data_IF_760653536104
#
_entry.id   IF_760653536104
#
_cell.length_a   1.000
_cell.length_b   1.000
_cell.length_c   1.000
_cell.angle_alpha   90.00
_cell.angle_beta   90.00
_cell.angle_gamma   90.00
#
_symmetry.space_group_name_H-M   'P 1'
#
loop_
_entity.id
_entity.type
_entity.pdbx_description
1 polymer ?
#
# COMPACT_ATOMS: atom_id res chain seq x y z
N UNK A 1 14.72 -14.62 -11.10
CA UNK A 1 15.00 -13.53 -11.53
C UNK A 1 15.88 -12.36 -10.14
N UNK A 2 16.95 -12.17 -9.99
CA UNK A 2 17.18 -11.04 -9.45
C UNK A 2 16.19 -9.73 -10.26
N UNK A 3 14.86 -9.91 -9.54
CA UNK A 3 13.21 -9.15 -10.36
C UNK A 3 12.52 -9.18 -9.76
N UNK A 4 12.49 -8.89 -8.29
CA UNK A 4 10.96 -8.55 -8.26
C UNK A 4 10.60 -7.17 -8.05
N UNK A 5 11.31 -6.22 -8.64
CA UNK A 5 10.82 -4.79 -8.74
C UNK A 5 10.23 -4.28 -10.00
N UNK A 6 8.44 -4.09 -10.16
CA UNK A 6 8.27 -3.37 -10.91
C UNK A 6 8.34 -2.48 -11.79
N UNK A 7 8.34 -1.11 -13.05
CA UNK A 7 8.85 -0.56 -13.39
C UNK A 7 7.59 0.89 -12.00
N UNK A 8 6.44 0.30 -11.75
CA UNK A 8 5.45 1.13 -11.14
C UNK A 8 5.53 1.15 -9.86
N UNK A 9 6.21 0.19 -9.13
CA UNK A 9 6.74 -0.12 -7.72
C UNK A 9 7.94 0.66 -7.27
N UNK A 10 8.92 0.70 -8.48
CA UNK A 10 10.31 1.69 -8.19
C UNK A 10 9.74 3.00 -8.40
N UNK A 11 9.26 3.46 -9.11
CA UNK A 11 8.39 4.79 -9.57
C UNK A 11 7.71 5.36 -8.27
N UNK A 12 6.99 4.79 -7.54
CA UNK A 12 6.56 5.11 -6.79
C UNK A 12 7.20 5.11 -5.30
N UNK A 13 8.13 4.32 -5.15
CA UNK A 13 9.40 4.43 -4.08
C UNK A 13 10.23 5.90 -4.49
N UNK A 14 10.27 5.96 -6.32
CA UNK A 14 11.21 6.98 -5.71
C UNK A 14 10.41 8.32 -5.83
N UNK A 15 9.09 8.81 -6.04
CA UNK A 15 8.18 9.54 -5.85
C UNK A 15 8.23 9.88 -4.87
N UNK A 16 8.12 8.73 -3.28
CA UNK A 16 7.54 8.70 -2.06
C UNK A 16 9.10 9.04 -1.35
N UNK A 17 10.29 8.30 -1.90
CA UNK A 17 11.65 9.16 -1.04
C UNK A 17 12.04 10.40 -1.83
N UNK A 18 11.32 11.14 -2.72
CA UNK A 18 11.91 11.99 -3.08
C UNK A 18 12.77 12.79 -1.62
N UNK A 19 13.85 13.61 -1.95
CA UNK A 19 15.09 14.52 -0.97
C UNK A 19 14.23 15.91 -0.42
N UNK A 20 13.91 16.53 -1.50
CA UNK A 20 13.31 17.62 -2.00
C UNK A 20 11.77 17.23 -1.37
N UNK A 21 11.47 17.58 -0.18
CA UNK A 21 9.81 17.97 0.01
C UNK A 21 8.81 18.40 -0.89
N UNK A 22 9.61 19.51 -1.87
CA UNK A 22 8.47 19.86 -2.53
C UNK A 22 8.39 19.09 -4.26
N UNK A 23 8.76 18.34 -4.41
CA UNK A 23 9.42 16.98 -5.03
C UNK A 23 8.38 16.18 -4.50
N UNK A 24 8.33 15.58 -3.56
CA UNK A 24 7.99 14.48 -3.15
C UNK A 24 6.76 14.17 -3.80
N UNK A 25 6.37 12.69 -4.02
CA UNK A 25 4.73 12.20 -4.20
C UNK A 25 4.23 12.58 -3.01
N UNK A 26 2.91 13.43 -3.41
CA UNK A 26 2.20 14.23 -2.22
C UNK A 26 2.68 15.25 -1.90
N UNK A 27 2.77 16.01 -2.20
CA UNK A 27 3.46 17.22 -1.89
C UNK A 27 2.27 18.44 -2.53
N UNK A 28 1.87 17.75 -3.47
CA UNK A 28 0.75 19.18 -4.37
C UNK A 28 -0.65 19.48 -4.04
N UNK A 29 -1.19 17.65 -4.08
CA UNK A 29 -2.34 17.43 -4.07
C UNK A 29 -2.78 16.63 -2.99
N UNK A 30 -2.09 16.28 -2.68
CA UNK A 30 -1.57 15.46 -0.68
C UNK A 30 -2.37 14.00 -1.27
N UNK A 31 -2.99 13.24 -0.69
CA UNK A 31 -3.79 11.79 -0.78
C UNK A 31 -3.33 11.71 -2.36
N UNK A 32 -4.23 12.50 -3.25
CA UNK A 32 -4.72 12.43 -4.67
C UNK A 32 -3.81 11.85 -5.11
N UNK A 33 -2.77 12.52 -5.01
CA UNK A 33 -0.81 12.25 -6.28
C UNK A 33 -1.09 10.59 -5.86
N UNK A 34 -0.85 10.44 -4.80
CA UNK A 34 -0.66 8.45 -4.41
C UNK A 34 -1.81 8.03 -4.98
N UNK A 35 -3.12 8.87 -4.53
CA UNK A 35 -4.43 7.85 -5.24
C UNK A 35 -4.52 7.57 -6.39
N UNK A 36 -3.76 8.27 -7.29
CA UNK A 36 -3.78 8.44 -8.83
C UNK A 36 -2.59 7.93 -9.61
N UNK A 37 -1.54 7.40 -8.45
CA UNK A 37 -0.32 6.60 -9.51
C UNK A 37 -0.97 5.07 -9.86
N UNK A 38 0.08 4.78 -10.62
CA UNK A 38 0.00 3.97 -11.47
C UNK A 38 0.21 2.43 -10.89
N UNK A 39 0.82 2.35 -9.89
CA UNK A 39 1.02 1.21 -8.92
C UNK A 39 -0.23 0.99 -8.00
N UNK A 40 -1.08 1.93 -7.69
CA UNK A 40 -2.42 1.26 -7.31
C UNK A 40 -3.21 1.35 -8.20
N UNK A 41 -2.91 1.78 -9.55
CA UNK A 41 -4.71 1.30 -10.31
C UNK A 41 -5.49 0.33 -10.48
N UNK A 42 -5.13 -0.98 -10.03
CA UNK A 42 -5.79 -2.06 -9.57
C UNK A 42 -6.71 -1.82 -8.31
N UNK A 43 -6.34 -0.85 -7.23
CA UNK A 43 -7.55 -0.33 -6.32
C UNK A 43 -8.65 0.17 -6.50
N UNK A 44 -9.59 0.03 -6.27
CA UNK A 44 -10.79 0.35 -6.06
C UNK A 44 -10.52 0.45 -4.73
N UNK A 45 -10.76 2.12 -4.44
CA UNK A 45 -10.57 2.93 -3.54
C UNK A 45 -11.80 2.49 -2.34
N UNK A 46 -12.73 3.28 -2.82
CA UNK A 46 -14.21 2.83 -2.25
C UNK A 46 -14.39 1.51 -1.93
N UNK A 47 -13.80 0.23 -2.74
CA UNK A 47 -13.95 -1.09 -1.94
C UNK A 47 -13.23 -1.08 -1.14
N UNK A 48 -11.94 -0.77 -0.98
CA UNK A 48 -11.24 -0.66 -0.15
C UNK A 48 -11.63 -0.11 1.38
N UNK A 49 -12.29 1.17 1.46
CA UNK A 49 -12.55 1.96 2.32
C UNK A 49 -13.86 1.62 3.36
N UNK A 50 -14.71 0.63 2.46
CA UNK A 50 -16.08 -0.05 2.43
C UNK A 50 -15.42 -1.37 3.53
N UNK A 51 -14.19 -2.02 2.87
CA UNK A 51 -13.96 -3.65 3.54
C UNK A 51 -14.45 -4.38 2.31
N UNK A 52 -14.62 -4.28 1.09
CA UNK A 52 -15.38 -4.82 0.33
C UNK A 52 -14.02 -5.71 -0.55
N UNK A 53 -12.85 -5.35 -0.31
CA UNK A 53 -11.78 -5.58 -0.85
C UNK A 53 -11.58 -7.66 0.04
N UNK A 54 -11.38 -8.49 -0.89
CA UNK A 54 -10.91 -9.42 0.23
C UNK A 54 -9.20 -9.51 0.28
N UNK A 55 -9.13 -9.45 2.01
CA UNK A 55 -7.37 -9.32 2.60
C UNK A 55 -6.52 -10.55 1.05
N UNK A 56 -5.89 -10.31 1.36
CA UNK A 56 -4.67 -11.35 0.63
C UNK A 56 -4.35 -12.33 1.80
N UNK A 57 -4.69 -11.69 2.91
CA UNK A 57 -3.84 -12.80 4.15
C UNK A 57 -5.02 -12.66 5.04
N UNK A 58 -5.61 -13.74 5.28
CA UNK A 58 -6.49 -14.05 6.43
C UNK A 58 -6.11 -14.76 7.39
N UNK A 59 -5.59 -14.29 8.87
CA UNK A 59 -4.67 -14.98 9.84
C UNK A 59 -5.58 -16.36 10.49
N UNK A 60 -5.28 -17.16 10.18
CA UNK A 60 -5.96 -18.13 11.00
C UNK A 60 -6.07 -18.04 12.50
N UNK A 61 -6.96 -17.61 13.08
CA UNK A 61 -7.31 -17.21 14.45
C UNK A 61 -8.18 -18.51 15.02
N UNK A 62 -7.77 -19.12 16.00
CA UNK A 62 -8.54 -20.27 16.45
C UNK A 62 -10.02 -20.12 17.62
N UNK A 63 -9.49 -18.54 18.01
CA UNK A 63 -10.74 -18.06 18.37
C UNK A 63 -10.62 -16.62 19.10
N UNK A 64 -11.18 -15.89 20.01
CA UNK A 64 -11.59 -14.46 21.10
C UNK A 64 -9.84 -14.56 21.80
N UNK A 65 -9.49 -15.50 21.80
CA UNK A 65 -8.16 -15.54 23.15
C UNK A 65 -6.82 -15.79 22.28
N UNK A 66 -7.25 -15.50 20.91
CA UNK A 66 -5.69 -16.86 19.88
C UNK A 66 -4.48 -15.63 20.20
N UNK A 67 -3.81 -16.12 20.81
CA UNK A 67 -2.86 -14.88 21.08
C UNK A 67 -1.17 -15.69 20.30
N UNK A 68 -1.91 -16.74 19.32
CA UNK A 68 -0.43 -16.98 18.23
C UNK A 68 0.48 -16.33 17.88
N UNK A 69 0.24 -15.05 16.91
CA UNK A 69 0.51 -13.77 16.26
C UNK A 69 1.45 -12.71 17.70
N UNK A 70 1.34 -13.08 18.56
CA UNK A 70 2.06 -12.18 19.89
C UNK A 70 3.32 -12.61 20.22
N UNK A 71 4.34 -11.91 20.26
CA UNK A 71 5.56 -12.53 20.65
C UNK A 71 5.12 -12.53 22.16
N UNK A 72 6.15 -13.16 23.13
CA UNK A 72 6.21 -14.18 24.42
C UNK A 72 6.58 -12.48 25.31
#
# INVERSE_FOLDING_TARGET
IPGGQTVAACDLLQGLLHKDQRQRLGSKSDFLEIKNHVFFSPINWDDLYHKRLTPPFNPNVAGPADLKHFDP
#
